data_IF_199210927196
#
_entry.id   IF_199210927196
#
_cell.length_a   1.000
_cell.length_b   1.000
_cell.length_c   1.000
_cell.angle_alpha   90.00
_cell.angle_beta   90.00
_cell.angle_gamma   90.00
#
_symmetry.space_group_name_H-M   'P 1'
#
loop_
_entity.id
_entity.type
_entity.pdbx_description
1 polymer ?
#
# COMPACT_ATOMS: atom_id res chain seq x y z
N UNK A 1 -11.86 -8.28 15.18
CA UNK A 1 -11.25 -8.97 16.60
C UNK A 1 -9.76 -8.93 16.33
N UNK A 2 -9.18 -8.95 15.88
CA UNK A 2 -7.29 -8.49 15.76
C UNK A 2 -7.02 -7.09 16.47
N UNK A 3 -7.41 -6.44 15.86
CA UNK A 3 -7.17 -5.31 15.88
C UNK A 3 -7.78 -4.21 17.73
N UNK A 4 -9.00 -5.22 18.17
CA UNK A 4 -9.62 -4.81 19.29
C UNK A 4 -8.78 -5.29 20.43
N UNK A 5 -7.98 -6.77 20.20
CA UNK A 5 -7.23 -7.25 20.87
C UNK A 5 -6.00 -6.30 21.23
N UNK A 6 -5.62 -5.82 20.11
CA UNK A 6 -3.79 -5.24 20.17
C UNK A 6 -3.75 -3.97 20.52
N UNK A 7 -4.92 -3.27 20.48
CA UNK A 7 -4.83 -1.90 20.80
C UNK A 7 -6.18 -1.34 21.73
N UNK A 8 -6.73 -2.13 22.55
CA UNK A 8 -7.87 -2.34 23.20
C UNK A 8 -9.27 -1.69 23.45
N UNK A 9 -9.26 -1.24 21.55
CA UNK A 9 -9.87 -0.14 21.41
C UNK A 9 -10.55 -0.56 19.33
N UNK A 10 -12.09 -0.64 19.79
CA UNK A 10 -13.01 -1.01 18.22
C UNK A 10 -12.49 -0.06 17.24
N UNK A 11 -11.17 -0.17 16.58
CA UNK A 11 -10.95 0.26 15.12
C UNK A 11 -12.00 -0.13 14.32
N UNK A 12 -12.42 1.34 13.73
CA UNK A 12 -13.26 0.69 12.29
C UNK A 12 -12.90 -0.23 11.24
N UNK A 13 -13.61 -0.21 10.64
CA UNK A 13 -12.94 -0.90 9.15
C UNK A 13 -12.06 -0.22 8.54
N UNK A 14 -13.00 1.25 8.69
CA UNK A 14 -12.33 2.10 7.07
C UNK A 14 -11.21 2.37 8.02
N UNK A 15 -10.70 2.85 9.26
CA UNK A 15 -9.69 3.42 10.19
C UNK A 15 -8.68 2.01 9.88
N UNK A 16 -8.77 0.91 9.95
CA UNK A 16 -8.17 -0.64 9.06
C UNK A 16 -7.91 -0.34 8.37
N UNK A 17 -8.47 -0.06 7.25
CA UNK A 17 -7.90 -0.46 5.94
C UNK A 17 -7.20 1.03 5.61
N UNK A 18 -7.03 1.93 6.00
CA UNK A 18 -6.11 3.21 5.67
C UNK A 18 -4.67 2.94 6.87
N UNK A 19 -4.78 2.64 7.95
CA UNK A 19 -4.04 1.65 8.81
C UNK A 19 -2.72 1.31 7.54
N UNK A 20 -3.81 0.09 6.89
CA UNK A 20 -3.17 -0.99 6.02
C UNK A 20 -2.37 -0.41 4.92
N UNK A 21 -3.03 0.62 4.55
CA UNK A 21 -2.39 1.44 3.22
C UNK A 21 -1.16 2.21 3.49
N UNK A 22 -0.90 2.77 4.93
CA UNK A 22 -0.11 3.19 5.48
C UNK A 22 1.40 2.26 5.42
N UNK A 23 1.33 1.19 6.25
CA UNK A 23 1.65 -0.14 6.52
C UNK A 23 2.40 -0.19 4.60
N UNK A 24 1.59 -0.51 3.49
CA UNK A 24 1.98 -0.55 2.12
C UNK A 24 2.47 0.38 1.97
N UNK A 25 2.17 1.88 1.55
CA UNK A 25 3.36 3.14 1.62
C UNK A 25 4.62 2.66 2.13
N UNK A 26 4.59 2.65 3.46
CA UNK A 26 6.44 2.44 4.11
C UNK A 26 6.80 1.56 3.90
N UNK A 27 6.31 0.41 3.24
CA UNK A 27 7.28 -0.64 2.59
C UNK A 27 7.34 -0.32 1.18
N UNK A 28 6.80 0.34 0.86
CA UNK A 28 7.14 0.81 -0.63
C UNK A 28 8.10 2.01 -1.11
N UNK A 29 8.41 2.97 0.21
CA UNK A 29 9.28 3.60 0.31
C UNK A 29 10.32 3.13 1.13
N UNK A 30 10.59 2.01 1.52
CA UNK A 30 11.40 1.06 1.96
C UNK A 30 12.23 0.68 0.39
N UNK A 31 11.27 -0.19 0.03
CA UNK A 31 11.65 -0.86 -1.34
C UNK A 31 12.63 0.00 -2.31
N UNK A 32 11.93 1.37 -2.32
CA UNK A 32 12.34 2.05 -3.34
C UNK A 32 13.89 2.77 -2.83
N UNK A 33 13.88 2.77 -1.65
CA UNK A 33 15.18 3.64 -1.23
C UNK A 33 16.35 2.59 -1.54
N UNK A 34 15.75 1.44 -1.09
CA UNK A 34 17.28 0.65 -1.72
C UNK A 34 17.32 0.67 -3.27
N UNK A 35 16.51 0.71 -3.60
CA UNK A 35 16.93 0.80 -5.36
C UNK A 35 17.80 2.20 -5.40
N UNK A 36 17.88 3.04 -4.88
CA UNK A 36 18.26 4.52 -4.59
C UNK A 36 19.20 4.65 -4.21
N UNK A 37 19.54 3.92 -2.97
CA UNK A 37 20.65 3.43 -2.15
C UNK A 37 21.24 2.26 -2.14
N UNK A 38 21.96 2.14 -3.72
CA UNK A 38 22.40 0.57 -3.57
C UNK A 38 23.27 0.49 -2.43
N UNK A 39 23.23 -1.00 -1.80
CA UNK A 39 24.15 -0.85 -0.88
C UNK A 39 25.04 -2.52 -0.66
N UNK A 40 26.33 -2.87 -0.35
CA UNK A 40 27.09 -3.88 -0.96
C UNK A 40 26.14 -5.31 -0.65
N UNK A 41 25.47 -4.76 -0.34
CA UNK A 41 24.01 -6.50 -0.22
C UNK A 41 22.81 -6.15 -0.92
N UNK A 42 22.31 -5.03 -1.78
CA UNK A 42 21.38 -4.94 -2.62
C UNK A 42 21.96 -4.22 -4.00
N UNK A 43 22.28 -4.95 -5.09
CA UNK A 43 22.21 -3.93 -6.24
C UNK A 43 21.33 -3.98 -7.37
N UNK A 44 20.57 -3.28 -7.54
CA UNK A 44 19.26 -3.16 -8.54
C UNK A 44 20.10 -2.26 -10.17
N UNK A 45 19.99 -3.01 -10.97
CA UNK A 45 20.51 -1.97 -11.88
C UNK A 45 18.84 -1.71 -12.47
N UNK A 46 18.55 -0.27 -12.15
CA UNK A 46 17.18 0.07 -12.12
C UNK A 46 17.51 2.09 -12.17
N UNK A 47 17.25 2.19 -13.41
CA UNK A 47 17.75 3.54 -13.91
C UNK A 47 16.75 4.69 -12.65
N UNK A 48 17.12 5.20 -12.41
CA UNK A 48 16.86 6.33 -11.12
C UNK A 48 15.46 6.93 -11.38
N UNK A 49 14.94 7.65 -12.58
CA UNK A 49 13.93 8.38 -12.80
C UNK A 49 12.95 7.32 -12.33
N UNK A 50 12.32 5.83 -12.98
CA UNK A 50 11.45 5.09 -12.12
C UNK A 50 11.63 5.32 -10.37
N UNK A 51 12.72 4.88 -10.03
CA UNK A 51 12.49 4.98 -8.55
C UNK A 51 12.15 6.40 -7.91
N UNK A 52 12.61 7.71 -8.03
CA UNK A 52 12.06 8.31 -7.87
C UNK A 52 10.81 9.31 -8.03
N UNK A 53 9.93 8.27 -9.27
CA UNK A 53 8.93 8.40 -9.51
C UNK A 53 7.44 7.20 -8.42
N UNK A 54 8.31 6.12 -7.98
CA UNK A 54 7.96 5.63 -6.95
C UNK A 54 7.48 6.28 -5.75
N UNK A 55 9.07 6.51 -5.18
CA UNK A 55 9.08 7.36 -4.33
C UNK A 55 7.81 8.38 -4.37
N UNK A 56 7.63 8.88 -5.16
CA UNK A 56 6.73 9.82 -4.99
C UNK A 56 5.31 9.32 -5.04
N UNK A 57 4.90 8.49 -5.61
CA UNK A 57 3.70 7.75 -5.61
C UNK A 57 3.78 7.17 -3.93
N UNK A 58 4.69 6.45 -3.48
CA UNK A 58 4.09 6.02 -2.11
C UNK A 58 4.50 7.10 -0.99
N UNK A 59 5.20 8.27 -1.28
CA UNK A 59 4.63 9.90 -0.36
C UNK A 59 3.21 10.04 -0.36
N UNK A 60 2.88 10.14 -1.63
CA UNK A 60 1.15 10.54 -1.65
C UNK A 60 0.37 9.54 -1.02
N UNK A 61 0.71 8.42 -1.35
CA UNK A 61 0.15 7.14 -0.78
C UNK A 61 -0.03 6.90 0.92
N UNK A 62 1.30 7.40 1.45
CA UNK A 62 1.31 7.91 3.11
C UNK A 62 0.33 9.20 3.47
N UNK A 63 0.56 10.25 2.50
CA UNK A 63 -0.34 11.65 2.91
C UNK A 63 -1.89 11.12 2.72
N UNK A 64 -2.32 10.26 1.18
CA UNK A 64 -4.07 10.18 1.00
C UNK A 64 -4.32 9.68 2.39
N UNK A 65 -4.21 8.67 3.13
CA UNK A 65 -4.76 8.07 4.34
C UNK A 65 -4.96 9.36 5.61
N UNK A 66 -4.34 9.86 5.45
CA UNK A 66 -4.44 11.29 6.49
C UNK A 66 -5.54 12.23 6.17
N UNK A 67 -5.68 12.44 4.71
CA UNK A 67 -6.92 13.08 4.25
C UNK A 67 -8.25 12.69 4.56
N UNK A 68 -7.86 11.64 3.90
CA UNK A 68 -9.56 10.55 4.03
C UNK A 68 -9.69 10.40 5.81
N UNK A 69 -8.88 10.50 6.22
CA UNK A 69 -9.22 10.56 8.45
C UNK A 69 -9.70 12.22 8.56
N UNK A 70 -9.30 13.13 7.93
CA UNK A 70 -10.11 14.25 7.64
C UNK A 70 -11.45 14.79 6.73
N UNK A 71 -12.15 13.66 6.36
CA UNK A 71 -13.18 13.60 5.68
C UNK A 71 -13.22 14.12 4.24
N UNK A 72 -12.23 13.80 3.64
CA UNK A 72 -11.80 13.76 2.14
C UNK A 72 -12.29 12.44 1.64
N UNK A 73 -13.41 12.48 0.12
CA UNK A 73 -13.70 11.74 -0.34
C UNK A 73 -13.20 11.43 -1.45
N UNK A 74 -12.50 12.57 -1.95
CA UNK A 74 -11.80 11.84 -3.33
C UNK A 74 -10.34 11.55 -2.67
N UNK A 75 -9.74 11.74 -1.61
CA UNK A 75 -8.19 11.21 -1.02
C UNK A 75 -8.88 9.74 -1.01
N UNK A 76 -10.00 9.15 -0.99
CA UNK A 76 -10.40 7.76 -0.10
C UNK A 76 -10.22 7.42 -1.85
N UNK A 77 -10.95 7.70 -2.21
CA UNK A 77 -10.87 7.04 -3.93
C UNK A 77 -9.57 7.05 -4.13
N UNK A 78 -8.86 7.86 -4.05
CA UNK A 78 -7.41 8.21 -4.14
C UNK A 78 -6.11 6.97 -4.00
N UNK A 79 -6.90 6.31 -2.71
CA UNK A 79 -6.11 5.75 -1.99
C UNK A 79 -6.62 3.76 -2.61
N UNK A 80 -7.63 4.07 -2.88
CA UNK A 80 -7.86 2.98 -3.29
C UNK A 80 -7.84 2.44 -4.96
N UNK A 81 -7.77 3.35 -5.34
CA UNK A 81 -7.05 3.61 -7.11
C UNK A 81 -5.65 3.41 -6.82
N UNK A 82 -4.64 3.94 -5.95
CA UNK A 82 -3.65 3.27 -6.11
C UNK A 82 -3.23 1.91 -5.51
N UNK A 83 -4.25 1.72 -4.70
CA UNK A 83 -3.99 0.36 -3.85
C UNK A 83 -4.33 -0.90 -4.94
N UNK A 84 -5.51 -0.59 -5.98
CA UNK A 84 -5.81 -1.33 -7.33
C UNK A 84 -4.53 -1.22 -8.21
N UNK A 85 -3.81 -0.30 -8.55
CA UNK A 85 -2.54 -0.08 -9.45
C UNK A 85 -1.35 -0.96 -8.95
N UNK A 86 -1.40 -0.42 -7.45
CA UNK A 86 0.24 -1.56 -6.87
C UNK A 86 -0.09 -2.63 -6.60
N UNK A 87 -1.53 -3.69 -6.63
CA UNK A 87 -1.69 -4.72 -6.97
C UNK A 87 -1.80 -5.23 -8.20
N UNK A 88 -2.43 -4.75 -9.59
CA UNK A 88 -1.84 -4.62 -10.51
C UNK A 88 -0.03 -5.00 -10.89
N UNK A 89 0.84 -4.15 -10.34
CA UNK A 89 1.63 -4.04 -10.63
C UNK A 89 2.47 -5.05 -9.81
N UNK A 90 1.88 -5.79 -8.30
CA UNK A 90 3.27 -6.95 -7.87
C UNK A 90 2.48 -7.77 -8.88
N UNK A 91 1.61 -8.17 -9.58
CA UNK A 91 0.95 -9.12 -10.65
C UNK A 91 2.06 -9.29 -11.51
N UNK A 92 1.67 -8.07 -11.69
CA UNK A 92 2.47 -7.50 -13.93
C UNK A 92 4.33 -8.19 -12.94
N UNK A 93 4.79 -7.57 -12.03
CA UNK A 93 6.23 -8.07 -11.48
C UNK A 93 6.43 -9.35 -11.36
N UNK A 94 5.52 -10.22 -10.95
CA UNK A 94 5.89 -11.76 -10.38
C UNK A 94 5.36 -12.25 -11.97
N UNK A 95 4.77 -12.43 -13.07
CA UNK A 95 4.14 -12.90 -13.94
C UNK A 95 5.01 -12.59 -15.15
N UNK A 96 5.66 -11.54 -14.97
CA UNK A 96 6.98 -10.71 -16.35
C UNK A 96 8.27 -11.21 -16.38
N UNK A 97 8.82 -11.97 -15.18
CA UNK A 97 10.35 -12.29 -15.16
C UNK A 97 10.09 -13.97 -15.05
N UNK A 98 10.60 -14.72 -15.43
CA UNK A 98 10.76 -15.93 -15.39
C UNK A 98 11.79 -16.59 -14.80
N UNK A 99 13.07 -16.04 -15.26
CA UNK A 99 14.25 -16.44 -14.86
C UNK A 99 14.89 -16.44 -13.08
N UNK A 100 14.08 -15.82 -12.14
CA UNK A 100 14.81 -15.71 -10.89
C UNK A 100 13.40 -15.38 -10.29
N UNK A 101 12.80 -16.86 -9.67
CA UNK A 101 11.40 -17.00 -8.97
C UNK A 101 11.62 -16.72 -8.12
N UNK A 102 12.77 -16.93 -6.54
CA UNK A 102 12.40 -16.91 -5.44
C UNK A 102 11.72 -15.44 -4.81
N UNK A 103 12.34 -14.42 -5.26
CA UNK A 103 12.30 -12.86 -5.18
C UNK A 103 11.26 -12.35 -5.04
N UNK A 104 11.07 -12.60 -6.76
CA UNK A 104 9.33 -12.22 -6.98
C UNK A 104 8.05 -13.01 -6.54
N UNK A 105 8.29 -14.04 -6.13
CA UNK A 105 7.01 -14.50 -5.17
C UNK A 105 6.86 -13.84 -3.72
N UNK A 106 8.08 -13.46 -3.38
CA UNK A 106 8.13 -12.68 -1.66
C UNK A 106 7.78 -11.80 -2.34
N UNK A 107 8.32 -11.00 -3.11
CA UNK A 107 7.97 -9.75 -3.46
C UNK A 107 6.16 -9.50 -3.36
N UNK A 108 4.99 -10.20 -4.42
CA UNK A 108 3.68 -10.46 -4.20
C UNK A 108 3.16 -10.67 -2.79
N UNK A 109 4.06 -11.77 -2.26
CA UNK A 109 3.15 -11.74 -0.89
C UNK A 109 3.27 -10.72 0.02
N UNK A 110 4.12 -9.76 -0.13
CA UNK A 110 4.81 -8.68 1.03
C UNK A 110 4.11 -7.23 0.83
N UNK A 111 4.25 -7.60 -0.46
CA UNK A 111 3.27 -5.99 -1.34
C UNK A 111 1.83 -6.60 -1.59
N UNK A 112 1.51 -7.49 -2.42
CA UNK A 112 0.23 -7.82 -2.90
C UNK A 112 -0.62 -8.20 -1.61
N UNK A 113 -0.56 -8.91 -1.13
CA UNK A 113 -1.77 -9.32 0.03
C UNK A 113 -1.91 -8.32 1.04
N UNK A 114 -0.90 -7.39 1.59
CA UNK A 114 -1.27 -5.98 2.15
C UNK A 114 -2.28 -5.41 1.24
N UNK A 115 -2.08 -5.42 -0.32
CA UNK A 115 -3.14 -4.27 -1.33
C UNK A 115 -4.57 -5.20 -0.99
N UNK A 116 -4.55 -6.61 -1.02
CA UNK A 116 -5.75 -7.25 -1.34
C UNK A 116 -6.15 -6.98 0.56
N UNK A 117 -5.62 -6.68 1.78
CA UNK A 117 -6.08 -6.64 2.70
C UNK A 117 -6.62 -5.41 3.11
N UNK A 118 -6.16 -4.20 2.17
CA UNK A 118 -6.33 -2.72 2.02
C UNK A 118 -7.75 -2.47 1.36
N UNK A 119 -7.57 -3.02 0.59
CA UNK A 119 -8.98 -2.79 -0.28
C UNK A 119 -10.58 -3.80 0.39
N UNK A 120 -10.34 -5.60 0.81
CA UNK A 120 -11.35 -5.56 1.56
C UNK A 120 -11.57 -5.19 2.87
N UNK A 121 -11.00 -4.10 3.04
CA UNK A 121 -11.16 -3.35 4.23
C UNK A 121 -12.01 -1.67 3.67
N UNK A 122 -11.68 -1.12 3.04
CA UNK A 122 -11.71 0.13 2.35
C UNK A 122 -13.34 0.22 1.70
N UNK A 123 -13.12 -1.61 0.66
CA UNK A 123 -14.37 -1.74 0.15
C UNK A 123 -15.68 -1.88 0.93
N UNK A 124 -15.48 -2.57 2.00
CA UNK A 124 -16.57 -3.43 2.63
C UNK A 124 -17.75 -2.20 2.88
N UNK A 125 -18.82 -2.02 2.90
CA UNK A 125 -19.89 -1.45 3.17
C UNK A 125 -19.70 -0.95 4.21
N UNK A 126 -19.19 -1.45 5.66
CA UNK A 126 -19.42 -0.75 6.87
C UNK A 126 -18.29 0.40 6.72
N UNK A 127 -16.77 0.26 6.14
CA UNK A 127 -15.87 0.93 5.94
C UNK A 127 -16.52 2.66 5.49
N UNK A 128 -17.96 2.02 4.02
CA UNK A 128 -18.45 3.15 3.52
C UNK A 128 -19.37 3.53 3.87
N UNK A 129 -19.90 2.88 5.23
CA UNK A 129 -21.21 4.22 6.09
C UNK A 129 -20.14 4.72 7.06
N UNK A 130 -18.81 4.72 7.51
CA UNK A 130 -17.92 4.78 7.76
C UNK A 130 -17.84 6.52 7.50
N UNK A 131 -17.55 5.93 6.20
CA UNK A 131 -17.29 7.53 5.44
C UNK A 131 -18.11 8.39 4.97
N UNK A 132 -19.36 8.04 4.94
CA UNK A 132 -20.51 8.50 4.74
C UNK A 132 -20.85 9.76 6.01
N UNK A 133 -20.69 8.61 6.96
CA UNK A 133 -20.77 9.31 8.54
C UNK A 133 -19.70 10.56 8.69
N UNK A 134 -18.70 10.59 8.13
CA UNK A 134 -17.83 11.78 8.60
C UNK A 134 -18.06 12.92 7.36
N UNK A 135 -18.57 12.93 6.66
CA UNK A 135 -18.92 14.23 5.86
C UNK A 135 -20.48 14.42 6.13
#
# INVERSE_FOLDING_TARGET
MLFKFLTGREIGPLQTGLILSQVGALIMIFMTLMVLLPSRIFTFDLDVTPALILLGVAIIRMLAPILVGKGSRVAFWVVVALSVLKLIESFVATVGDTSEHLQFYWYLVVTGLIEVGVLIHLLNPKARAELNNQF
#
